data_IF_540568574723
#
_entry.id   IF_540568574723
#
_cell.length_a   1.000
_cell.length_b   1.000
_cell.length_c   1.000
_cell.angle_alpha   90.00
_cell.angle_beta   90.00
_cell.angle_gamma   90.00
#
_symmetry.space_group_name_H-M   'P 1'
#
loop_
_entity.id
_entity.type
_entity.pdbx_description
1 polymer ?
#
# COMPACT_ATOMS: atom_id res chain seq x y z
N UNK A 1 -0.32 1.72 30.53
CA UNK A 1 -0.23 1.57 30.10
C UNK A 1 -0.24 2.16 29.14
N UNK A 2 0.11 2.17 28.93
CA UNK A 2 0.43 2.44 28.11
C UNK A 2 0.14 3.05 27.63
N UNK A 3 -0.54 3.25 27.62
CA UNK A 3 -0.99 4.39 27.68
C UNK A 3 -0.81 5.02 26.23
N UNK A 4 -0.76 4.72 25.64
CA UNK A 4 0.06 5.38 24.68
C UNK A 4 -1.31 6.50 24.19
N UNK A 5 -0.86 7.04 24.00
CA UNK A 5 -2.39 7.71 23.12
C UNK A 5 -2.40 7.02 22.15
N UNK A 6 -3.44 6.95 21.58
CA UNK A 6 -4.22 6.18 20.98
C UNK A 6 -3.32 6.95 20.05
N UNK A 7 -2.65 7.56 19.23
CA UNK A 7 -2.39 8.37 18.77
C UNK A 7 -3.31 7.45 17.44
N UNK A 8 -4.21 8.67 17.26
CA UNK A 8 -5.49 7.92 16.18
C UNK A 8 -4.60 7.31 15.02
N UNK A 9 -4.60 6.61 15.04
CA UNK A 9 -3.84 6.11 13.75
C UNK A 9 -4.38 6.09 12.60
N UNK A 10 -3.63 6.33 11.80
CA UNK A 10 -4.31 6.61 9.95
C UNK A 10 -4.02 5.05 9.88
N UNK A 11 -4.36 4.00 9.51
CA UNK A 11 -4.39 3.31 9.13
C UNK A 11 -5.44 2.99 7.52
N UNK A 12 -4.85 1.93 6.67
CA UNK A 12 -4.77 2.52 5.39
C UNK A 12 -5.24 1.08 4.69
N UNK A 13 -6.03 0.46 4.56
CA UNK A 13 -6.22 -0.86 4.27
C UNK A 13 -6.55 -1.11 2.53
N UNK A 14 -5.63 -1.56 1.78
CA UNK A 14 -5.57 -1.42 0.00
C UNK A 14 -5.90 -3.07 -0.02
N UNK A 15 -7.38 -2.97 -0.57
CA UNK A 15 -8.24 -4.12 -1.08
C UNK A 15 -8.09 -4.35 -2.68
N UNK A 16 -7.75 -5.58 -3.02
CA UNK A 16 -7.67 -6.00 -4.04
C UNK A 16 -9.16 -5.76 -4.62
N UNK A 17 -8.64 -5.81 -6.40
CA UNK A 17 -9.84 -5.83 -7.14
C UNK A 17 -11.06 -6.49 -7.03
N UNK A 18 -12.38 -6.32 -6.60
CA UNK A 18 -13.35 -7.11 -6.50
C UNK A 18 -13.67 -6.95 -5.10
N UNK A 19 -12.79 -6.61 -4.01
CA UNK A 19 -12.79 -6.98 -2.77
C UNK A 19 -13.84 -5.97 -1.92
N UNK A 20 -14.85 -5.87 -1.16
CA UNK A 20 -15.34 -5.33 -0.13
C UNK A 20 -15.26 -5.33 0.90
N UNK A 21 -14.81 -3.59 1.61
CA UNK A 21 -14.67 -3.84 2.45
C UNK A 21 -15.74 -4.29 3.51
N UNK A 22 -15.06 -4.69 5.31
CA UNK A 22 -16.26 -5.38 5.94
C UNK A 22 -17.44 -4.26 6.47
N UNK A 23 -18.79 -4.35 7.00
CA UNK A 23 -18.90 -3.85 7.13
C UNK A 23 -19.00 -2.88 8.38
N UNK A 24 -18.46 -3.73 9.19
CA UNK A 24 -17.63 -3.08 10.70
C UNK A 24 -16.32 -2.53 10.80
N UNK A 25 -15.67 -1.36 11.28
CA UNK A 25 -14.00 -0.71 10.53
C UNK A 25 -13.51 -0.50 12.24
N UNK A 26 -12.57 -0.69 12.51
CA UNK A 26 -12.24 0.29 13.17
C UNK A 26 -11.72 1.74 13.13
N UNK A 27 -12.24 2.31 14.05
CA UNK A 27 -11.97 3.67 13.93
C UNK A 27 -10.26 3.74 13.74
N UNK A 28 -10.88 5.35 12.55
CA UNK A 28 -9.23 5.52 11.93
C UNK A 28 -8.68 4.54 10.69
N UNK A 29 -9.34 3.34 10.37
CA UNK A 29 -9.21 2.86 9.55
C UNK A 29 -10.16 3.21 8.26
N UNK A 30 -9.12 2.87 7.16
CA UNK A 30 -9.46 3.30 5.65
C UNK A 30 -9.86 2.16 4.93
N UNK A 31 -10.40 2.38 3.54
CA UNK A 31 -10.36 0.78 2.90
C UNK A 31 -10.07 1.68 1.46
N UNK A 32 -9.19 1.21 0.75
CA UNK A 32 -9.12 1.33 -0.95
C UNK A 32 -9.02 0.62 -1.44
N UNK A 33 -9.70 0.32 -2.50
CA UNK A 33 -9.72 -0.75 -3.33
C UNK A 33 -9.05 -0.28 -4.56
N UNK A 34 -8.16 -0.99 -5.21
CA UNK A 34 -7.44 -1.05 -6.33
C UNK A 34 -8.50 -1.01 -7.67
N UNK A 35 -8.40 -0.07 -8.37
CA UNK A 35 -9.26 -0.38 -9.54
C UNK A 35 -10.47 0.66 -9.03
N UNK A 36 -10.33 0.76 -8.32
CA UNK A 36 -11.71 2.24 -7.52
C UNK A 36 -10.98 3.64 -7.08
N UNK A 37 -10.53 3.16 -5.77
CA UNK A 37 -10.19 4.86 -5.19
C UNK A 37 -8.29 4.20 -5.86
N UNK A 38 -7.94 3.13 -5.47
CA UNK A 38 -6.22 3.38 -6.05
C UNK A 38 -6.54 2.95 -7.32
N UNK A 39 -6.48 4.16 -8.48
CA UNK A 39 -6.45 4.08 -9.65
C UNK A 39 -4.98 3.70 -10.04
N UNK A 40 -4.53 3.15 -11.04
CA UNK A 40 -3.27 3.10 -11.74
C UNK A 40 -3.85 2.87 -13.08
N UNK A 41 -2.80 3.28 -13.70
CA UNK A 41 -3.02 3.55 -15.30
C UNK A 41 -2.67 2.00 -15.84
N UNK A 42 -4.31 1.50 -16.66
CA UNK A 42 -4.04 0.09 -17.65
C UNK A 42 -3.20 0.50 -18.44
N UNK A 43 -2.91 1.36 -18.97
CA UNK A 43 -2.01 1.32 -20.37
C UNK A 43 -0.79 1.68 -20.25
N UNK A 44 -0.40 2.14 -18.87
CA UNK A 44 0.95 1.77 -18.35
C UNK A 44 1.60 0.42 -18.31
N UNK A 45 0.55 -0.13 -17.15
CA UNK A 45 0.79 -1.39 -16.76
C UNK A 45 0.54 -2.32 -18.35
N UNK A 46 0.20 -2.03 -19.05
CA UNK A 46 -0.06 -2.63 -20.70
C UNK A 46 1.25 -2.29 -20.87
N UNK A 47 1.63 -1.61 -21.51
CA UNK A 47 3.16 -1.05 -21.84
C UNK A 47 4.51 -1.75 -21.64
N UNK A 48 4.17 -2.14 -20.12
CA UNK A 48 5.40 -2.57 -19.82
C UNK A 48 5.49 -4.10 -19.83
N UNK A 49 4.17 -4.03 -20.14
CA UNK A 49 3.85 -5.65 -19.48
C UNK A 49 5.01 -6.50 -20.52
N UNK A 50 5.18 -6.37 -21.64
CA UNK A 50 5.91 -7.19 -22.58
C UNK A 50 7.79 -6.65 -22.63
N UNK A 51 8.26 -5.69 -21.93
CA UNK A 51 9.55 -5.48 -22.04
C UNK A 51 10.17 -5.60 -20.24
N UNK A 52 9.60 -6.52 -19.86
CA UNK A 52 10.27 -6.81 -18.73
C UNK A 52 9.54 -6.18 -17.98
N UNK A 53 8.74 -6.00 -17.84
CA UNK A 53 7.51 -5.91 -16.64
C UNK A 53 7.37 -7.19 -15.42
N UNK A 54 7.65 -6.80 -14.39
CA UNK A 54 8.22 -7.94 -13.53
C UNK A 54 7.43 -7.59 -12.43
N UNK A 55 6.49 -8.93 -11.51
CA UNK A 55 5.81 -8.77 -10.39
C UNK A 55 6.25 -7.54 -9.38
N UNK A 56 7.37 -7.30 -9.52
CA UNK A 56 8.11 -6.32 -8.64
C UNK A 56 7.50 -4.97 -8.82
N UNK A 57 7.68 -4.66 -10.70
CA UNK A 57 7.51 -3.55 -10.61
C UNK A 57 5.98 -3.31 -10.44
N UNK A 58 5.11 -4.01 -10.54
CA UNK A 58 3.55 -4.11 -10.50
C UNK A 58 3.15 -3.91 -8.76
N UNK A 59 4.64 -4.64 -7.99
CA UNK A 59 3.83 -4.30 -6.73
C UNK A 59 4.27 -2.83 -5.95
N UNK A 60 5.84 -2.02 -6.84
CA UNK A 60 6.15 -0.80 -6.61
C UNK A 60 5.13 0.25 -7.21
N UNK A 61 4.48 -0.04 -8.11
CA UNK A 61 3.35 1.01 -8.65
C UNK A 61 1.92 0.84 -7.53
N UNK A 62 1.83 -0.04 -7.09
CA UNK A 62 0.74 -0.38 -5.69
C UNK A 62 1.55 0.47 -4.86
N UNK A 63 2.21 0.13 -4.52
CA UNK A 63 2.88 0.76 -3.08
C UNK A 63 2.77 2.20 -3.37
N UNK A 64 3.30 2.51 -4.75
CA UNK A 64 3.25 4.07 -5.00
C UNK A 64 1.92 4.93 -4.34
N UNK A 65 1.05 4.25 -5.50
CA UNK A 65 -0.24 4.69 -5.05
C UNK A 65 -1.24 4.33 -4.01
N UNK A 66 -0.90 3.89 -3.22
CA UNK A 66 -1.20 3.45 -2.02
C UNK A 66 -0.81 4.83 -0.87
N UNK A 67 0.54 5.40 -1.23
CA UNK A 67 1.35 6.28 -0.32
C UNK A 67 0.75 7.26 -0.81
N UNK A 68 -0.03 7.79 -2.02
CA UNK A 68 -0.36 9.04 -2.37
C UNK A 68 -1.62 8.99 -2.14
N UNK A 69 -2.53 7.82 -1.76
CA UNK A 69 -3.95 8.16 -1.29
C UNK A 69 -3.93 8.05 -0.12
N UNK A 70 -3.01 7.54 0.65
CA UNK A 70 -2.79 8.03 2.53
C UNK A 70 -2.48 9.44 2.50
N UNK A 71 -1.23 9.80 1.66
CA UNK A 71 -0.94 11.45 2.01
C UNK A 71 -2.28 12.21 1.36
N UNK A 72 -2.79 12.20 0.63
CA UNK A 72 -4.09 13.45 0.23
C UNK A 72 -5.16 12.52 1.16
N UNK A 73 -5.39 11.39 1.83
CA UNK A 73 -6.63 11.39 2.87
C UNK A 73 -6.40 12.32 3.97
N UNK A 74 -4.77 11.77 4.45
CA UNK A 74 -5.13 12.84 5.85
C UNK A 74 -4.07 13.93 5.92
N UNK A 75 -4.95 14.72 5.55
CA UNK A 75 -3.94 16.37 4.78
C UNK A 75 -3.33 16.74 6.34
N UNK A 76 -2.07 17.43 5.90
CA UNK A 76 -1.47 17.58 6.71
C UNK A 76 -2.35 18.84 7.84
N UNK A 77 -2.57 19.88 7.72
CA UNK A 77 -3.30 20.52 8.14
C UNK A 77 -2.46 21.75 8.84
N UNK A 78 -2.59 22.70 9.60
CA UNK A 78 -1.79 23.81 10.06
C UNK A 78 -0.96 23.26 10.94
N UNK A 79 -1.20 21.72 11.57
CA UNK A 79 -0.28 21.17 12.69
C UNK A 79 1.14 20.28 12.04
N UNK A 80 1.81 21.09 12.33
CA UNK A 80 3.32 20.21 11.60
C UNK A 80 3.37 19.30 12.34
N UNK A 81 2.64 18.48 13.31
CA UNK A 81 3.07 17.06 13.72
C UNK A 81 3.46 16.00 12.94
N UNK A 82 3.84 15.03 13.20
CA UNK A 82 4.63 14.08 12.49
C UNK A 82 3.15 13.16 12.05
N UNK A 83 3.07 12.82 11.39
CA UNK A 83 1.59 11.98 11.28
C UNK A 83 2.15 10.23 11.22
N UNK A 84 1.53 9.43 12.05
CA UNK A 84 1.60 8.21 12.29
C UNK A 84 0.74 7.55 10.83
N UNK A 85 1.30 6.70 9.83
CA UNK A 85 0.80 6.22 9.11
C UNK A 85 0.97 4.67 8.75
N UNK A 86 -0.25 4.03 8.39
CA UNK A 86 0.01 2.43 8.82
C UNK A 86 -0.72 2.10 7.49
N UNK A 87 -0.10 1.15 6.39
CA UNK A 87 -0.82 1.05 5.22
C UNK A 87 -0.03 -0.25 4.96
N UNK A 88 -1.65 -1.08 4.91
CA UNK A 88 -1.27 -2.92 4.62
C UNK A 88 -1.54 -2.95 3.17
N UNK A 89 -1.07 -3.50 2.44
CA UNK A 89 -0.51 -3.81 0.94
C UNK A 89 -0.82 -5.23 0.75
N UNK A 90 -1.56 -5.48 -0.23
CA UNK A 90 -1.25 -6.63 -1.01
C UNK A 90 0.07 -6.84 -2.25
N UNK A 91 0.64 -7.54 -2.29
CA UNK A 91 1.88 -7.62 -2.86
C UNK A 91 2.11 -8.90 -3.74
N UNK A 92 2.54 -9.58 -4.92
CA UNK A 92 2.90 -10.32 -5.21
C UNK A 92 4.03 -11.09 -4.95
N UNK A 93 5.83 -10.11 -4.74
CA UNK A 93 6.56 -10.71 -4.22
C UNK A 93 6.49 -10.16 -2.90
N UNK A 94 6.08 -11.20 -2.23
CA UNK A 94 5.55 -11.07 -0.53
C UNK A 94 7.10 -11.22 -0.22
N UNK A 95 8.07 -11.83 -0.20
CA UNK A 95 9.56 -12.37 0.74
C UNK A 95 10.22 -10.40 0.36
N UNK A 96 10.34 -10.22 -1.04
CA UNK A 96 10.96 -8.72 -0.82
C UNK A 96 10.56 -7.73 -0.20
N UNK A 97 9.34 -7.83 -0.32
CA UNK A 97 8.48 -6.69 0.52
C UNK A 97 8.97 -6.86 1.91
N UNK A 98 8.85 -7.66 2.40
CA UNK A 98 9.17 -8.12 4.06
C UNK A 98 10.69 -8.13 4.36
N UNK A 99 11.42 -8.32 3.38
CA UNK A 99 13.03 -8.27 3.98
C UNK A 99 13.81 -7.16 4.46
N UNK A 100 13.30 -7.32 5.56
CA UNK A 100 14.17 -5.98 6.64
C UNK A 100 14.95 -4.70 6.34
N UNK A 101 16.02 -5.04 5.23
CA UNK A 101 16.27 -4.06 4.47
C UNK A 101 15.26 -3.14 3.45
N UNK A 102 14.92 -3.96 2.97
CA UNK A 102 13.69 -3.65 1.63
C UNK A 102 12.84 -2.49 2.21
N UNK A 103 12.43 -2.87 3.86
CA UNK A 103 11.40 -1.82 4.43
C UNK A 103 12.02 -0.87 5.05
N UNK A 104 13.06 -1.07 5.80
CA UNK A 104 14.10 -0.13 6.21
C UNK A 104 14.05 0.86 5.78
N UNK A 105 14.40 0.89 4.15
CA UNK A 105 14.78 1.60 3.21
C UNK A 105 13.28 2.68 2.51
N UNK A 106 12.78 1.52 2.64
CA UNK A 106 11.22 2.43 2.34
C UNK A 106 10.37 3.27 3.31
N UNK A 107 10.80 2.87 4.31
CA UNK A 107 10.09 3.87 5.71
C UNK A 107 11.16 4.96 5.30
N UNK A 108 12.22 4.55 5.26
CA UNK A 108 13.33 5.62 5.55
C UNK A 108 12.94 6.38 4.55
N UNK A 109 12.85 6.56 3.90
CA UNK A 109 12.65 7.24 2.24
C UNK A 109 11.60 8.32 2.46
N UNK A 110 10.47 7.49 2.79
CA UNK A 110 9.15 8.27 2.69
C UNK A 110 9.44 9.09 4.33
N UNK A 111 10.12 8.73 5.09
CA UNK A 111 10.45 9.34 6.46
C UNK A 111 10.82 11.29 5.83
N UNK A 112 12.43 10.44 4.93
CA UNK A 112 12.96 11.71 4.32
C UNK A 112 11.93 12.89 3.78
N UNK A 113 10.81 12.20 2.79
CA UNK A 113 10.21 12.87 1.91
C UNK A 113 8.85 13.63 2.16
N UNK A 114 8.44 12.88 3.25
CA UNK A 114 7.21 13.44 3.80
C UNK A 114 7.45 14.14 5.15
N UNK A 115 8.16 13.88 6.02
CA UNK A 115 7.95 14.31 7.07
C UNK A 115 7.66 12.68 8.25
N UNK A 116 7.14 12.42 7.77
CA UNK A 116 6.23 11.42 8.98
C UNK A 116 6.26 10.00 9.03
N UNK A 117 5.82 9.20 10.02
CA UNK A 117 6.59 8.21 9.82
C UNK A 117 6.03 6.97 9.57
N UNK A 118 6.20 6.15 8.60
CA UNK A 118 5.53 5.42 7.66
C UNK A 118 5.78 3.90 8.18
N UNK A 119 4.35 3.01 8.13
CA UNK A 119 4.85 1.90 8.62
C UNK A 119 3.85 0.78 7.72
N UNK A 120 4.40 -0.55 7.00
CA UNK A 120 3.71 -0.68 6.16
C UNK A 120 3.65 -2.11 6.47
N UNK A 121 2.67 -2.44 6.22
CA UNK A 121 2.27 -4.11 6.79
C UNK A 121 1.83 -5.10 4.86
N UNK A 122 3.17 -5.73 4.31
CA UNK A 122 2.61 -6.61 3.81
C UNK A 122 2.30 -7.96 3.54
N UNK A 123 0.90 -8.13 2.26
CA UNK A 123 0.52 -9.22 2.54
C UNK A 123 0.51 -9.87 1.06
N UNK A 124 -0.19 -11.08 1.02
CA UNK A 124 0.31 -11.52 -0.13
C UNK A 124 -1.01 -11.48 -0.94
N UNK A 125 -0.65 -11.11 -1.97
CA UNK A 125 -1.86 -10.65 -2.93
C UNK A 125 -2.63 -11.78 -3.80
N UNK A 126 -3.78 -12.21 -3.39
CA UNK A 126 -4.28 -12.79 -3.58
C UNK A 126 -5.29 -13.18 -5.01
N UNK A 127 -5.54 -12.56 -5.66
CA UNK A 127 -5.90 -12.33 -7.37
C UNK A 127 -4.59 -13.04 -7.63
N UNK A 128 -2.87 -12.53 -7.47
CA UNK A 128 -2.09 -13.12 -8.46
C UNK A 128 -2.05 -14.41 -8.10
N UNK A 129 -2.40 -15.27 -6.82
CA UNK A 129 -1.97 -16.46 -6.97
C UNK A 129 -3.27 -17.35 -7.18
N UNK A 130 -4.27 -16.80 -7.61
CA UNK A 130 -5.46 -17.55 -8.72
C UNK A 130 -5.27 -17.50 -9.93
N UNK A 131 -4.97 -16.37 -10.07
CA UNK A 131 -4.47 -16.09 -11.62
C UNK A 131 -3.50 -16.51 -12.08
N UNK A 132 -2.57 -17.05 -11.51
CA UNK A 132 -2.06 -17.93 -11.80
C UNK A 132 -1.88 -18.38 -13.69
N UNK A 133 -1.10 -18.14 -13.59
CA UNK A 133 -1.41 -17.93 -14.57
C UNK A 133 -1.20 -18.70 -15.49
N UNK A 134 -1.20 -19.00 -16.12
CA UNK A 134 -1.46 -19.63 -17.42
C UNK A 134 -0.62 -19.83 -18.35
N UNK A 135 -0.20 -20.03 -18.01
CA UNK A 135 0.69 -20.58 -18.63
C UNK A 135 0.46 -20.81 -19.40
N UNK A 136 0.38 -20.97 -19.61
CA UNK A 136 0.34 -21.55 -20.43
C UNK A 136 0.68 -21.81 -21.48
N UNK A 137 0.49 -22.04 -21.57
CA UNK A 137 0.80 -22.72 -22.45
C UNK A 137 1.51 -22.96 -22.97
#
# INVERSE_FOLDING_TARGET
MSDFPKISERDLRILEVGQTPPRQRPNGRVYAAIGSEIRCDKDIFDSYSYEGWSNIHHDLLIVCASVEFADRRWARGNVQWVRHIRVTVPVIELSTWQDASVLQNLCDSLRHLTGDEWHFNFVRHEGAATSKPRQGP
#
